data_IF_636751376867
#
_entry.id   IF_636751376867
#
_cell.length_a   1.000
_cell.length_b   1.000
_cell.length_c   1.000
_cell.angle_alpha   90.00
_cell.angle_beta   90.00
_cell.angle_gamma   90.00
#
_symmetry.space_group_name_H-M   'P 1'
#
loop_
_entity.id
_entity.type
_entity.pdbx_description
1 polymer ?
#
# COMPACT_ATOMS: atom_id res chain seq x y z
N UNK A 1 12.78 20.27 15.19
CA UNK A 1 12.47 20.00 13.96
C UNK A 1 13.09 18.88 13.18
N UNK A 2 14.32 18.71 13.10
CA UNK A 2 14.92 16.77 12.51
C UNK A 2 14.43 16.60 13.45
N UNK A 3 14.24 16.55 14.64
CA UNK A 3 13.62 15.13 15.61
C UNK A 3 12.50 14.16 14.95
N UNK A 4 11.69 15.32 14.73
CA UNK A 4 9.92 14.91 13.63
C UNK A 4 10.49 14.41 12.56
N UNK A 5 11.36 15.06 11.89
CA UNK A 5 11.30 14.84 10.07
C UNK A 5 11.92 13.22 10.65
N UNK A 6 13.18 12.84 11.35
CA UNK A 6 13.31 11.49 11.34
C UNK A 6 12.64 10.78 11.49
N UNK A 7 11.29 10.80 12.87
CA UNK A 7 10.57 9.80 13.26
C UNK A 7 9.94 9.40 12.09
N UNK A 8 9.52 11.09 11.29
CA UNK A 8 8.47 10.41 10.17
C UNK A 8 8.82 9.55 9.01
N UNK A 9 10.52 10.00 9.06
CA UNK A 9 11.47 9.22 7.56
C UNK A 9 10.94 7.46 8.64
N UNK A 10 11.75 7.53 9.47
CA UNK A 10 11.11 6.09 9.58
C UNK A 10 10.10 5.51 9.52
N UNK A 11 8.90 6.25 9.69
CA UNK A 11 7.70 5.33 9.30
C UNK A 11 7.27 5.43 8.26
N UNK A 12 8.01 6.24 7.21
CA UNK A 12 7.80 6.13 5.96
C UNK A 12 8.54 5.10 5.17
N UNK A 13 9.73 4.70 6.14
CA UNK A 13 9.93 3.35 5.81
C UNK A 13 9.77 2.31 5.91
N UNK A 14 9.07 2.20 7.29
CA UNK A 14 7.73 0.74 7.37
C UNK A 14 6.91 1.01 6.49
N UNK A 15 6.00 2.06 6.75
CA UNK A 15 5.21 2.06 5.36
C UNK A 15 5.55 1.56 4.00
N UNK A 16 6.75 2.60 3.36
CA UNK A 16 6.77 1.62 1.87
C UNK A 16 7.34 0.13 1.96
N UNK A 17 8.33 -0.21 3.31
CA UNK A 17 8.18 -1.98 3.43
C UNK A 17 7.26 -2.89 3.60
N UNK A 18 5.95 -2.41 4.08
CA UNK A 18 4.62 -2.94 4.29
C UNK A 18 4.28 -3.31 2.20
N UNK A 19 4.39 -2.20 1.65
CA UNK A 19 3.70 -2.00 0.40
C UNK A 19 4.52 -3.00 -0.55
N UNK A 20 6.02 -3.48 -0.41
CA UNK A 20 6.83 -4.02 -1.08
C UNK A 20 6.35 -5.42 -0.58
N UNK A 21 6.13 -5.79 0.41
CA UNK A 21 5.70 -6.88 1.20
C UNK A 21 4.62 -7.56 0.60
N UNK A 22 3.74 -6.49 1.01
CA UNK A 22 2.43 -6.95 -0.16
C UNK A 22 2.31 -7.33 -1.21
N UNK A 23 3.41 -6.22 -1.51
CA UNK A 23 3.20 -6.33 -3.55
C UNK A 23 3.84 -7.83 -3.71
N UNK A 24 4.78 -7.98 -2.81
CA UNK A 24 5.35 -9.15 -3.10
C UNK A 24 4.26 -10.97 -2.95
N UNK A 25 3.80 -10.69 -1.98
CA UNK A 25 2.86 -11.67 -1.35
C UNK A 25 1.86 -11.80 -3.00
N UNK A 26 0.92 -10.64 -3.18
CA UNK A 26 0.24 -10.87 -4.44
C UNK A 26 0.68 -10.78 -5.29
N UNK A 27 1.78 -10.75 -5.87
CA UNK A 27 2.62 -10.73 -7.43
C UNK A 27 3.60 -12.47 -7.41
N UNK A 28 3.78 -12.71 -6.29
CA UNK A 28 4.13 -14.23 -6.58
C UNK A 28 3.14 -15.45 -5.64
N UNK A 29 1.69 -15.04 -5.57
CA UNK A 29 0.78 -16.11 -5.44
C UNK A 29 0.34 -16.97 -5.83
N UNK A 30 0.83 -18.24 -6.13
CA UNK A 30 -0.01 -19.12 -7.23
C UNK A 30 -1.58 -19.01 -7.53
N UNK A 31 -2.51 -18.77 -6.41
CA UNK A 31 -3.79 -18.47 -6.51
C UNK A 31 -4.37 -17.34 -6.22
N UNK A 32 -5.68 -17.15 -5.79
CA UNK A 32 -6.48 -15.54 -5.61
C UNK A 32 -6.32 -16.21 -3.83
N UNK A 33 -6.71 -14.94 -3.03
CA UNK A 33 -6.59 -15.05 -1.36
C UNK A 33 -7.80 -15.80 -0.84
N UNK A 34 -8.16 -16.71 -0.17
CA UNK A 34 -9.12 -17.00 0.75
C UNK A 34 -10.17 -16.43 0.44
N UNK A 35 -10.06 -14.78 1.02
CA UNK A 35 -11.42 -13.91 1.15
C UNK A 35 -11.96 -14.10 -0.26
N UNK A 36 -11.70 -13.93 -1.95
CA UNK A 36 -11.95 -13.91 -2.67
C UNK A 36 -12.50 -15.31 -3.16
N UNK A 37 -12.49 -16.37 -2.63
CA UNK A 37 -12.83 -17.58 -2.63
C UNK A 37 -14.25 -17.49 -1.61
N UNK A 38 -14.61 -17.09 -0.35
CA UNK A 38 -15.02 -16.64 0.65
C UNK A 38 -16.00 -15.58 -0.81
N UNK A 39 -15.96 -14.94 -0.86
CA UNK A 39 -16.25 -13.70 -1.71
C UNK A 39 -17.08 -14.65 -3.36
N UNK A 40 -16.57 -15.40 -3.70
CA UNK A 40 -17.52 -16.10 -4.72
C UNK A 40 -17.95 -17.50 -4.65
N UNK A 41 -17.79 -17.84 -3.02
CA UNK A 41 -18.84 -19.36 -2.83
C UNK A 41 -18.06 -20.50 -3.89
N UNK A 42 -16.94 -20.36 -4.29
CA UNK A 42 -16.05 -21.23 -4.56
C UNK A 42 -14.81 -21.24 -4.35
N UNK A 43 -13.42 -22.27 -4.36
CA UNK A 43 -12.72 -22.41 -4.26
C UNK A 43 -12.06 -22.53 -5.74
N UNK A 44 -10.67 -21.81 -5.80
CA UNK A 44 -9.72 -21.59 -6.94
C UNK A 44 -10.01 -22.56 -8.15
N UNK A 45 -9.77 -24.00 -7.62
CA UNK A 45 -10.30 -25.21 -8.76
C UNK A 45 -11.09 -25.22 -9.61
N UNK A 46 -12.63 -24.91 -8.45
CA UNK A 46 -13.69 -24.80 -8.90
C UNK A 46 -13.99 -23.76 -10.07
N UNK A 47 -13.44 -22.52 -9.73
CA UNK A 47 -13.35 -21.85 -11.03
C UNK A 47 -13.20 -21.95 -12.51
N UNK A 48 -14.25 -21.24 -13.08
CA UNK A 48 -14.02 -21.53 -14.63
C UNK A 48 -12.07 -21.54 -15.11
N UNK A 49 -11.70 -22.12 -16.03
CA UNK A 49 -10.26 -21.63 -16.52
C UNK A 49 -10.19 -20.45 -16.96
N UNK A 50 -11.14 -19.26 -17.38
CA UNK A 50 -11.03 -17.86 -17.81
C UNK A 50 -11.16 -17.11 -16.40
N UNK A 51 -12.20 -17.67 -16.12
CA UNK A 51 -12.40 -16.71 -14.26
C UNK A 51 -11.00 -16.76 -13.37
N UNK A 52 -10.28 -17.86 -13.14
CA UNK A 52 -9.26 -18.34 -12.76
C UNK A 52 -8.10 -17.67 -13.17
N UNK A 53 -7.93 -17.31 -13.79
CA UNK A 53 -6.78 -17.04 -14.97
C UNK A 53 -7.00 -15.41 -14.67
N UNK A 54 -8.29 -14.56 -15.07
CA UNK A 54 -8.47 -13.48 -15.05
C UNK A 54 -8.10 -13.04 -13.20
N UNK A 55 -8.87 -13.53 -12.84
CA UNK A 55 -8.64 -13.18 -10.91
C UNK A 55 -7.43 -13.16 -10.63
N UNK A 56 -6.31 -14.55 -11.30
CA UNK A 56 -4.74 -14.31 -10.70
C UNK A 56 -4.39 -13.28 -11.34
N UNK A 57 -4.54 -13.16 -12.52
CA UNK A 57 -4.03 -11.82 -13.18
C UNK A 57 -4.06 -10.14 -12.89
N UNK A 58 -5.44 -10.10 -12.39
CA UNK A 58 -5.85 -8.95 -11.99
C UNK A 58 -5.04 -8.60 -10.04
N UNK A 59 -4.61 -9.80 -9.52
CA UNK A 59 -4.55 -10.16 -8.56
C UNK A 59 -2.79 -9.73 -8.57
N UNK A 60 -2.01 -10.22 -9.74
CA UNK A 60 -0.52 -9.99 -9.69
C UNK A 60 -0.12 -8.87 -10.30
N UNK A 61 -1.25 -7.98 -11.10
CA UNK A 61 -1.43 -7.33 -11.42
C UNK A 61 -1.28 -5.75 -10.28
N UNK A 62 -1.96 -5.75 -9.37
CA UNK A 62 -2.16 -5.09 -7.98
C UNK A 62 -1.04 -5.39 -6.69
N UNK A 63 -0.31 -6.41 -6.90
CA UNK A 63 0.92 -7.23 -6.42
C UNK A 63 2.32 -6.38 -7.12
N UNK A 64 2.47 -6.37 -8.63
CA UNK A 64 3.31 -5.55 -9.17
C UNK A 64 2.98 -4.32 -8.71
N UNK A 65 1.89 -3.45 -8.82
CA UNK A 65 1.51 -1.95 -8.81
C UNK A 65 2.36 -1.65 -7.24
N UNK A 66 1.42 -2.43 -6.38
CA UNK A 66 2.01 -1.91 -4.80
C UNK A 66 3.75 -1.84 -4.23
N UNK A 67 3.90 -2.85 -5.70
CA UNK A 67 5.77 -3.61 -5.15
C UNK A 67 6.73 -2.30 -5.39
N UNK A 68 6.25 -1.46 -7.07
CA UNK A 68 6.55 -0.71 -7.55
C UNK A 68 6.72 0.65 -6.71
N UNK A 69 5.30 0.56 -6.67
CA UNK A 69 5.07 2.17 -5.64
C UNK A 69 5.62 1.80 -4.01
N UNK A 70 6.04 1.20 -3.52
CA UNK A 70 6.76 0.89 -2.69
C UNK A 70 8.08 0.91 -2.39
N UNK A 71 9.07 0.36 -3.77
CA UNK A 71 10.21 0.56 -4.07
C UNK A 71 10.26 2.19 -4.88
N UNK A 72 9.44 3.00 -5.84
CA UNK A 72 9.59 4.18 -5.34
C UNK A 72 9.38 5.36 -4.64
N UNK A 73 8.61 4.51 -3.12
CA UNK A 73 8.97 5.41 -1.84
C UNK A 73 9.75 5.47 -1.54
N UNK A 74 10.57 4.51 -1.30
CA UNK A 74 12.26 3.97 -1.00
C UNK A 74 13.18 5.47 -1.40
N UNK A 75 12.97 5.08 -2.36
CA UNK A 75 13.78 6.06 -3.41
C UNK A 75 13.83 7.33 -2.95
N UNK A 76 12.42 7.95 -2.91
CA UNK A 76 11.58 9.16 -2.96
C UNK A 76 12.09 9.39 -1.54
N UNK A 77 11.96 8.43 -0.30
CA UNK A 77 12.31 8.97 1.05
C UNK A 77 14.01 9.07 1.38
N UNK A 78 14.59 8.66 0.59
CA UNK A 78 16.10 8.61 0.82
C UNK A 78 16.40 9.31 0.09
N UNK A 79 15.75 10.23 -0.72
CA UNK A 79 16.94 11.34 -1.75
C UNK A 79 15.63 12.34 -1.76
N UNK A 80 14.55 12.36 -1.30
CA UNK A 80 14.03 14.38 -1.38
C UNK A 80 13.59 14.17 0.02
N UNK A 81 12.22 13.54 0.48
CA UNK A 81 12.07 13.63 1.95
C UNK A 81 12.61 13.64 3.10
N UNK A 82 13.59 12.96 3.07
CA UNK A 82 14.55 13.15 4.41
C UNK A 82 15.77 14.69 4.02
N UNK A 83 15.46 15.04 3.39
CA UNK A 83 16.20 16.57 2.53
C UNK A 83 15.07 17.37 2.91
N UNK A 84 13.55 17.38 3.02
CA UNK A 84 12.57 18.53 3.53
C UNK A 84 12.31 18.79 2.23
N UNK A 85 12.32 17.74 1.31
CA UNK A 85 11.94 18.42 -0.25
C UNK A 85 10.22 18.33 -0.30
N UNK A 86 9.88 19.57 -0.50
CA UNK A 86 8.00 19.76 0.26
C UNK A 86 7.11 19.20 -1.29
N UNK A 87 8.19 18.58 -2.28
CA UNK A 87 6.84 18.42 -3.57
C UNK A 87 7.58 16.17 -3.18
N UNK A 88 8.01 15.97 -2.34
CA UNK A 88 8.32 14.36 -1.97
C UNK A 88 7.04 14.34 -0.95
N UNK A 89 6.76 15.51 0.31
CA UNK A 89 5.81 15.45 1.05
C UNK A 89 4.26 15.03 0.45
N UNK A 90 4.56 16.53 -0.48
CA UNK A 90 2.75 15.60 -1.30
C UNK A 90 3.09 14.69 -2.06
N UNK A 91 3.81 14.48 -2.82
CA UNK A 91 3.83 13.43 -3.80
C UNK A 91 3.38 11.90 -2.90
N UNK A 92 3.86 11.37 -1.76
CA UNK A 92 4.17 10.52 -0.85
C UNK A 92 2.36 10.79 -0.46
N UNK A 93 1.74 11.73 -0.17
CA UNK A 93 0.68 11.94 0.54
C UNK A 93 -0.63 11.48 -0.54
N UNK A 94 -0.14 12.28 -1.88
CA UNK A 94 -1.41 12.23 -2.68
C UNK A 94 -1.26 10.75 -3.35
N UNK A 95 -0.37 10.24 -3.66
CA UNK A 95 -0.56 8.92 -4.44
C UNK A 95 -0.69 7.71 -3.55
N UNK A 96 -0.20 7.87 -2.09
CA UNK A 96 -0.86 6.70 -1.33
C UNK A 96 -2.22 6.92 -0.83
N UNK A 97 -2.90 7.97 -0.98
CA UNK A 97 -4.47 8.30 -0.84
C UNK A 97 -5.23 7.98 -2.19
N UNK A 98 -5.03 8.31 -3.29
CA UNK A 98 -5.42 7.64 -4.43
C UNK A 98 -5.16 6.27 -5.27
N UNK A 99 -4.46 5.08 -4.34
CA UNK A 99 -4.00 4.35 -4.72
C UNK A 99 -4.80 3.90 -3.22
N UNK A 100 -4.09 3.83 -1.98
CA UNK A 100 -4.95 2.81 -0.96
C UNK A 100 -6.11 3.18 -0.64
N UNK A 101 -6.70 4.09 -0.57
CA UNK A 101 -8.03 4.48 0.02
C UNK A 101 -8.91 3.33 -1.23
N UNK A 102 -8.89 3.46 -2.69
CA UNK A 102 -9.83 2.38 -3.26
C UNK A 102 -9.66 1.26 -3.13
N UNK A 103 -8.35 0.41 -2.84
CA UNK A 103 -7.99 -0.35 -2.39
C UNK A 103 -8.51 -1.06 -0.95
N UNK A 104 -8.51 -0.23 -0.43
CA UNK A 104 -8.96 -0.34 1.05
C UNK A 104 -10.65 -0.71 1.05
N UNK A 105 -11.33 -0.19 0.48
CA UNK A 105 -12.50 0.07 0.57
C UNK A 105 -13.00 -1.59 -0.49
N UNK A 106 -12.44 -1.46 -1.70
CA UNK A 106 -12.73 -3.01 -1.97
C UNK A 106 -12.05 -3.81 -1.31
N UNK A 107 -11.09 -4.16 -0.98
CA UNK A 107 -10.89 -5.48 0.06
C UNK A 107 -11.78 -5.27 1.03
N UNK A 108 -12.32 -4.29 1.88
CA UNK A 108 -13.59 -4.65 2.70
C UNK A 108 -15.06 -5.01 1.88
N UNK A 109 -15.06 -4.08 0.51
CA UNK A 109 -16.49 -4.65 0.16
C UNK A 109 -16.31 -6.33 -0.18
N UNK A 110 -14.91 -6.87 -0.69
CA UNK A 110 -15.43 -8.18 -0.77
C UNK A 110 -15.24 -9.14 0.32
N UNK A 111 -14.04 -8.72 1.26
CA UNK A 111 -13.80 -9.86 2.85
C UNK A 111 -14.11 -9.40 3.52
N UNK A 112 -14.92 -8.17 4.06
CA UNK A 112 -15.67 -7.88 5.07
C UNK A 112 -14.53 -8.06 6.17
N UNK A 113 -14.33 -8.07 7.74
CA UNK A 113 -13.64 -8.43 8.58
C UNK A 113 -12.18 -9.01 8.65
N UNK A 114 -12.77 -9.86 7.70
CA UNK A 114 -11.61 -11.29 7.79
C UNK A 114 -10.55 -10.81 6.28
N UNK A 115 -11.04 -9.62 5.51
CA UNK A 115 -10.01 -9.41 4.71
C UNK A 115 -8.67 -8.46 5.31
N UNK A 116 -7.67 -8.17 4.52
CA UNK A 116 -6.46 -7.77 4.61
C UNK A 116 -6.37 -6.51 4.62
N UNK A 117 -7.44 -5.84 4.29
CA UNK A 117 -8.31 -4.24 4.51
C UNK A 117 -7.66 -3.62 5.65
N UNK A 118 -7.82 -4.15 7.06
CA UNK A 118 -7.12 -3.83 8.21
C UNK A 118 -5.92 -3.11 8.00
N UNK A 119 -4.61 -4.28 7.32
CA UNK A 119 -3.44 -4.09 7.55
C UNK A 119 -3.52 -2.89 6.45
N UNK A 120 -4.03 -2.86 5.88
CA UNK A 120 -4.02 -1.53 4.75
C UNK A 120 -4.25 -0.47 5.02
N UNK A 121 -5.40 -0.61 5.76
CA UNK A 121 -5.94 0.80 6.51
C UNK A 121 -5.13 1.22 7.61
N UNK A 122 -4.18 0.18 8.36
CA UNK A 122 -3.48 0.08 9.40
C UNK A 122 -1.99 1.36 8.63
N UNK A 123 -1.42 0.83 7.61
CA UNK A 123 -0.70 1.70 7.04
C UNK A 123 -1.03 2.79 6.04
N UNK A 124 -2.00 3.30 6.17
CA UNK A 124 -3.10 4.47 6.21
C UNK A 124 -2.62 5.51 6.92
N UNK A 125 -2.91 5.00 8.10
CA UNK A 125 -3.12 4.82 9.43
C UNK A 125 -1.42 5.71 9.95
N UNK A 126 -0.34 4.95 9.47
CA UNK A 126 1.17 5.21 9.85
C UNK A 126 1.72 5.87 8.84
N UNK A 127 0.87 6.31 7.83
CA UNK A 127 1.32 7.12 6.61
C UNK A 127 0.93 8.75 7.19
N UNK A 128 0.11 8.64 7.28
CA UNK A 128 -0.47 9.69 7.55
C UNK A 128 -0.12 10.37 8.98
N UNK A 129 0.16 9.86 10.30
CA UNK A 129 0.38 10.72 11.27
C UNK A 129 2.21 10.51 10.51
N UNK A 130 3.01 9.74 10.26
CA UNK A 130 4.26 10.35 9.79
C UNK A 130 3.98 11.85 9.03
N UNK A 131 3.23 11.95 8.09
CA UNK A 131 2.84 13.06 7.27
C UNK A 131 2.62 14.44 8.01
N UNK A 132 1.54 13.96 9.24
CA UNK A 132 1.38 15.19 10.17
C UNK A 132 1.99 15.95 10.92
N UNK A 133 3.26 14.86 11.33
CA UNK A 133 3.83 15.00 12.33
C UNK A 133 5.12 16.21 11.79
N UNK A 134 5.44 15.02 10.60
CA UNK A 134 6.55 15.54 9.74
C UNK A 134 6.40 17.41 8.99
N UNK A 135 4.91 18.22 9.16
CA UNK A 135 4.19 18.91 8.48
C UNK A 135 5.06 20.33 8.38
N UNK A 136 5.14 20.71 9.66
CA UNK A 136 6.03 22.08 10.14
C UNK A 136 7.46 21.90 9.33
N UNK A 137 8.58 20.57 9.14
CA UNK A 137 9.79 21.23 8.47
C UNK A 137 9.67 21.17 7.38
N UNK A 138 8.43 20.85 6.53
CA UNK A 138 7.92 21.50 4.71
C UNK A 138 7.58 22.95 5.01
N UNK A 139 7.34 23.56 6.36
CA UNK A 139 6.39 25.10 5.65
C UNK A 139 7.91 26.12 5.72
N UNK A 140 8.97 25.64 5.59
CA UNK A 140 9.97 26.62 5.04
C UNK A 140 9.87 27.16 3.47
N UNK A 141 9.74 28.85 3.31
CA UNK A 141 9.77 28.96 1.50
C UNK A 141 11.37 28.45 0.91
#
# INVERSE_FOLDING_TARGET
MEKRLKVATIMLYVFAAFLILFGLVYLLSPRIMPYHERFLGKTFEELDPKTAYLSLASLKVVGALALSMGIGFVMMIRFQFSRGDRYAWWIILVMSLVALVPITFITFSIGGVHSPGWSIAISILVMSVAMAISKDAFKKP
#
